data_IF_049704608286
#
_entry.id   IF_049704608286
#
_cell.length_a   1.000
_cell.length_b   1.000
_cell.length_c   1.000
_cell.angle_alpha   90.00
_cell.angle_beta   90.00
_cell.angle_gamma   90.00
#
_symmetry.space_group_name_H-M   'P 1'
#
loop_
_entity.id
_entity.type
_entity.pdbx_description
1 polymer ?
#
# COMPACT_ATOMS: atom_id res chain seq x y z
N UNK A 1 -10.80 22.73 9.82
CA UNK A 1 -10.74 21.20 10.34
C UNK A 1 -10.13 20.75 10.15
N UNK A 2 -9.22 20.99 10.88
CA UNK A 2 -8.05 18.79 10.65
C UNK A 2 -9.48 18.11 11.07
N UNK A 3 -9.46 17.32 10.45
CA UNK A 3 -9.92 16.03 10.54
C UNK A 3 -11.35 15.37 9.30
N UNK A 4 -11.58 16.03 8.64
CA UNK A 4 -11.89 15.79 7.19
C UNK A 4 -10.84 15.12 6.41
N UNK A 5 -11.75 13.78 5.44
CA UNK A 5 -10.56 13.50 4.18
C UNK A 5 -11.34 12.39 3.49
N UNK A 6 -11.29 12.93 2.14
CA UNK A 6 -11.98 12.50 1.11
C UNK A 6 -11.86 10.87 1.10
N UNK A 7 -12.65 10.20 1.44
CA UNK A 7 -12.60 8.73 0.89
C UNK A 7 -13.38 8.35 -0.12
N UNK A 8 -13.75 7.04 -0.71
CA UNK A 8 -14.33 6.37 -1.74
C UNK A 8 -16.06 6.31 -0.95
N UNK A 9 -16.14 6.41 0.38
CA UNK A 9 -17.25 6.15 1.33
C UNK A 9 -17.82 7.62 1.36
N UNK A 10 -17.32 8.20 2.25
CA UNK A 10 -16.99 9.17 2.63
C UNK A 10 -16.90 10.67 2.57
N UNK A 11 -17.21 11.85 2.72
CA UNK A 11 -16.94 13.35 1.82
C UNK A 11 -15.84 12.96 0.57
N UNK A 12 -16.34 12.46 -0.46
CA UNK A 12 -15.97 12.37 -1.39
C UNK A 12 -15.49 13.07 -2.58
N UNK A 13 -16.36 14.63 -1.85
CA UNK A 13 -16.23 16.04 -2.82
C UNK A 13 -14.81 16.79 -1.84
N UNK A 14 -14.83 16.56 -0.65
CA UNK A 14 -13.90 17.08 0.00
C UNK A 14 -12.39 17.47 -0.80
N UNK A 15 -12.45 18.93 -0.57
CA UNK A 15 -10.81 19.37 -1.64
C UNK A 15 -9.21 18.81 -1.19
N UNK A 16 -9.43 17.66 -0.93
CA UNK A 16 -8.19 17.33 -0.57
C UNK A 16 -6.92 16.68 -1.76
N UNK A 17 -7.57 16.42 -2.85
CA UNK A 17 -6.17 16.13 -3.78
C UNK A 17 -5.99 16.83 -4.60
N UNK A 18 -4.93 17.82 -4.88
CA UNK A 18 -4.45 18.99 -5.46
C UNK A 18 -3.08 18.44 -6.31
N UNK A 19 -3.50 19.35 -7.54
CA UNK A 19 -2.16 19.37 -8.57
C UNK A 19 -1.13 20.44 -8.13
N UNK A 20 0.03 20.26 -7.93
CA UNK A 20 1.12 19.41 -8.21
C UNK A 20 0.93 18.01 -7.31
N UNK A 21 0.67 16.60 -7.39
CA UNK A 21 0.37 15.67 -6.81
C UNK A 21 1.80 14.86 -6.13
N UNK A 22 3.07 15.71 -6.97
CA UNK A 22 4.41 14.95 -6.56
C UNK A 22 5.60 15.92 -7.20
N UNK A 23 6.34 14.86 -6.84
CA UNK A 23 7.98 15.95 -6.93
C UNK A 23 8.18 15.67 -8.41
N UNK A 24 7.82 15.11 -8.91
CA UNK A 24 7.97 15.15 -10.55
C UNK A 24 7.21 16.24 -11.80
N UNK A 25 7.91 16.47 -12.35
CA UNK A 25 7.20 17.52 -13.25
C UNK A 25 6.37 17.20 -14.27
N UNK A 26 4.89 17.64 -14.20
CA UNK A 26 4.01 16.91 -14.97
C UNK A 26 2.90 18.39 -14.88
N UNK A 27 2.34 17.53 -16.40
CA UNK A 27 1.11 19.06 -16.97
C UNK A 27 -0.26 18.15 -16.20
N UNK A 28 -1.04 18.76 -15.43
CA UNK A 28 -2.34 18.18 -14.62
C UNK A 28 -3.13 18.74 -16.47
N UNK A 29 -3.86 17.51 -17.14
CA UNK A 29 -4.44 17.06 -18.02
C UNK A 29 -6.12 18.16 -18.31
N UNK A 30 -6.26 18.52 -16.73
CA UNK A 30 -8.02 19.39 -16.90
C UNK A 30 -7.22 20.72 -16.70
N UNK A 31 -6.42 21.11 -15.82
CA UNK A 31 -6.27 22.80 -16.07
C UNK A 31 -5.03 23.01 -17.01
N UNK A 32 -4.47 22.49 -17.60
CA UNK A 32 -2.99 22.67 -18.57
C UNK A 32 -1.99 22.77 -17.53
N UNK A 33 -2.08 23.44 -16.29
CA UNK A 33 -1.10 23.88 -15.25
C UNK A 33 0.02 22.62 -15.55
N UNK A 34 1.20 23.49 -15.40
CA UNK A 34 2.40 22.62 -15.41
C UNK A 34 3.15 22.68 -14.06
N UNK A 35 3.52 21.52 -13.04
CA UNK A 35 4.05 21.94 -11.90
C UNK A 35 4.44 20.23 -11.46
N UNK A 36 5.29 20.93 -10.38
CA UNK A 36 6.05 19.68 -9.14
C UNK A 36 5.79 20.40 -8.08
N UNK A 37 5.88 19.43 -6.27
CA UNK A 37 5.42 20.21 -5.25
C UNK A 37 7.03 20.61 -4.94
N UNK A 38 8.50 19.81 -5.52
CA UNK A 38 9.72 20.82 -5.61
C UNK A 38 9.94 21.12 -7.35
N UNK A 39 10.28 22.23 -7.05
CA UNK A 39 10.93 23.09 -8.29
C UNK A 39 11.92 23.22 -8.95
N UNK A 40 13.16 22.59 -7.97
CA UNK A 40 14.68 22.58 -8.75
C UNK A 40 14.80 23.51 -7.94
N UNK A 41 14.40 24.50 -7.06
CA UNK A 41 15.47 25.24 -6.01
C UNK A 41 16.30 24.53 -5.63
N UNK A 42 17.76 25.42 -5.37
CA UNK A 42 18.63 25.50 -4.40
C UNK A 42 18.25 24.69 -2.85
N UNK A 43 17.17 25.37 -2.49
CA UNK A 43 17.01 25.58 -1.14
C UNK A 43 15.88 24.08 -0.91
N UNK A 44 15.55 23.24 -2.27
CA UNK A 44 14.66 22.39 -1.93
C UNK A 44 14.90 20.90 -0.98
N UNK A 45 14.36 20.43 -0.10
CA UNK A 45 14.94 19.30 0.44
C UNK A 45 15.37 18.30 -0.02
N UNK A 46 16.01 17.45 0.20
CA UNK A 46 15.77 16.05 -0.19
C UNK A 46 13.94 15.39 0.69
N UNK A 47 13.67 14.24 0.01
CA UNK A 47 12.34 13.97 0.26
C UNK A 47 12.28 12.66 0.40
N UNK A 48 11.55 11.78 1.25
CA UNK A 48 10.94 10.58 0.99
C UNK A 48 9.93 10.73 1.13
N UNK A 49 9.27 10.44 0.46
CA UNK A 49 7.92 10.13 0.35
C UNK A 49 7.29 8.91 0.45
N UNK A 50 6.52 8.40 1.55
CA UNK A 50 6.01 7.05 1.75
C UNK A 50 4.67 6.98 2.38
N UNK A 51 3.77 6.31 1.33
CA UNK A 51 2.19 5.64 1.10
C UNK A 51 2.53 4.13 1.63
N UNK A 52 0.85 3.93 2.26
CA UNK A 52 0.71 2.84 2.82
C UNK A 52 -0.54 2.09 1.80
N UNK A 53 -0.76 0.70 1.22
CA UNK A 53 -1.28 0.21 0.59
C UNK A 53 -2.79 1.14 0.10
N UNK A 54 -3.46 1.39 1.25
CA UNK A 54 -4.54 2.24 1.70
C UNK A 54 -4.78 3.73 0.55
N UNK A 55 -3.59 4.58 0.93
CA UNK A 55 -3.66 5.59 -0.09
C UNK A 55 -3.22 5.16 -1.22
N UNK A 56 -3.13 4.43 -2.46
CA UNK A 56 -3.48 4.03 -3.56
C UNK A 56 -4.69 3.75 -3.27
N UNK A 57 -5.77 2.73 -2.88
CA UNK A 57 -6.92 2.64 -3.03
C UNK A 57 -7.90 4.16 -2.58
N UNK A 58 -7.46 4.65 -1.64
CA UNK A 58 -8.31 5.90 -1.35
C UNK A 58 -7.74 7.77 -1.80
N UNK A 59 -6.78 7.38 -1.74
CA UNK A 59 -5.59 8.52 -1.79
C UNK A 59 -5.66 9.10 -3.64
N UNK A 60 -5.50 7.92 -4.35
CA UNK A 60 -4.88 8.32 -5.57
C UNK A 60 -3.28 8.23 -5.33
N UNK A 61 -2.39 7.65 -4.23
CA UNK A 61 -1.17 7.99 -4.15
C UNK A 61 -0.32 7.26 -5.42
N UNK A 62 -0.89 6.56 -6.27
CA UNK A 62 -0.08 6.37 -7.45
C UNK A 62 0.23 8.05 -8.38
N UNK A 63 -0.37 8.78 -8.22
CA UNK A 63 -0.07 10.14 -9.29
C UNK A 63 1.12 11.10 -8.64
N UNK A 64 1.95 10.83 -7.44
CA UNK A 64 3.02 11.25 -6.70
C UNK A 64 4.05 10.57 -7.63
N UNK A 65 3.72 9.56 -8.45
CA UNK A 65 5.11 8.95 -9.30
C UNK A 65 4.64 8.19 -10.80
N UNK A 66 3.54 8.38 -11.22
CA UNK A 66 2.66 8.20 -12.46
C UNK A 66 2.45 9.54 -12.59
N UNK A 67 2.57 9.92 -14.22
CA UNK A 67 1.74 10.73 -14.96
C UNK A 67 0.34 10.86 -14.81
N UNK A 68 0.26 12.09 -14.15
CA UNK A 68 -1.59 12.21 -14.44
C UNK A 68 -2.42 12.52 -15.54
N UNK A 69 -1.60 12.65 -16.70
CA UNK A 69 -2.01 12.60 -17.83
C UNK A 69 -2.05 11.58 -18.89
N UNK A 70 -1.52 10.39 -18.46
CA UNK A 70 -1.18 9.37 -19.28
C UNK A 70 -0.67 8.07 -18.53
N UNK A 71 -0.57 6.85 -19.47
CA UNK A 71 -0.77 5.67 -18.65
C UNK A 71 1.10 5.46 -18.27
N UNK A 72 1.95 6.50 -17.80
CA UNK A 72 3.19 6.17 -17.66
C UNK A 72 3.92 6.56 -16.60
N UNK A 73 5.08 5.92 -15.80
CA UNK A 73 5.51 5.95 -15.01
C UNK A 73 6.48 7.79 -14.95
N UNK A 74 6.48 8.55 -13.76
CA UNK A 74 6.81 10.13 -13.96
C UNK A 74 8.27 9.53 -13.50
N UNK A 75 9.48 10.30 -13.44
CA UNK A 75 10.70 11.12 -13.57
C UNK A 75 10.67 11.90 -12.28
N UNK A 76 10.79 10.97 -11.41
CA UNK A 76 11.28 11.40 -9.91
C UNK A 76 12.77 12.78 -10.21
N UNK A 77 12.78 14.03 -9.43
CA UNK A 77 13.91 14.34 -9.06
C UNK A 77 14.94 13.60 -8.42
N UNK A 78 16.49 13.81 -8.61
CA UNK A 78 17.10 12.95 -7.44
C UNK A 78 16.81 13.10 -6.27
N UNK A 79 16.31 14.40 -6.03
CA UNK A 79 16.31 14.72 -4.34
C UNK A 79 15.08 14.21 -3.94
N UNK A 80 14.72 13.48 -4.91
CA UNK A 80 13.41 12.56 -4.07
C UNK A 80 13.03 10.95 -4.45
N UNK A 81 12.43 10.18 -3.06
CA UNK A 81 12.27 9.59 -3.41
C UNK A 81 10.74 9.06 -2.98
N UNK A 82 10.30 7.57 -3.42
CA UNK A 82 8.90 7.36 -2.93
C UNK A 82 8.79 5.96 -2.77
N UNK A 83 7.95 5.69 -1.69
CA UNK A 83 8.20 4.37 -1.51
C UNK A 83 6.39 4.18 -1.38
N UNK A 84 6.08 2.23 -1.82
CA UNK A 84 4.63 1.83 -1.23
C UNK A 84 5.35 0.47 0.09
N UNK A 85 4.88 0.64 1.16
CA UNK A 85 4.98 -0.12 2.05
C UNK A 85 3.31 -1.03 1.69
N UNK A 86 3.63 -2.66 0.86
CA UNK A 86 3.43 -3.27 0.61
C UNK A 86 1.88 -3.98 1.87
N UNK A 87 1.03 -4.58 1.24
CA UNK A 87 0.01 -4.84 2.48
C UNK A 87 -0.07 -4.34 3.73
N UNK A 88 -0.53 -3.19 3.77
CA UNK A 88 -0.45 -2.18 5.11
C UNK A 88 -1.44 -1.32 4.81
N UNK A 89 -2.43 -0.92 5.95
CA UNK A 89 -3.33 0.06 6.22
C UNK A 89 -2.92 1.08 6.36
N UNK A 90 -4.01 2.54 6.53
CA UNK A 90 -3.73 3.44 6.78
C UNK A 90 -3.37 3.75 8.90
N UNK A 91 -2.35 4.28 9.06
CA UNK A 91 -2.28 4.15 10.43
C UNK A 91 -2.03 2.53 11.08
N UNK A 92 -1.94 1.70 10.03
CA UNK A 92 -1.41 0.49 10.87
C UNK A 92 -0.40 0.22 11.68
N UNK A 93 -0.28 0.07 13.05
CA UNK A 93 0.67 -0.02 14.19
C UNK A 93 0.81 -1.19 14.50
N UNK A 94 1.93 -1.47 15.51
CA UNK A 94 1.55 -2.94 16.30
C UNK A 94 0.84 -2.55 17.25
N UNK A 95 0.18 -3.94 17.61
CA UNK A 95 -1.03 -3.98 18.57
C UNK A 95 -2.10 -3.38 17.99
N UNK A 96 -2.44 -3.13 16.45
CA UNK A 96 -3.94 -2.28 16.00
C UNK A 96 -5.12 -3.62 16.37
N UNK A 97 -5.95 -3.33 17.14
CA UNK A 97 -7.21 -3.95 17.36
C UNK A 97 -7.37 -4.78 15.39
N UNK A 98 -7.40 -6.37 15.87
CA UNK A 98 -8.19 -6.96 14.25
C UNK A 98 -9.20 -7.20 14.45
N UNK A 99 -10.54 -6.16 15.28
CA UNK A 99 -11.83 -6.78 15.21
C UNK A 99 -11.78 -6.28 13.85
N UNK A 100 -12.98 -6.50 13.40
CA UNK A 100 -13.78 -6.04 11.99
C UNK A 100 -14.25 -4.73 12.23
N UNK A 101 -15.06 -4.45 13.22
CA UNK A 101 -15.66 -3.14 13.74
C UNK A 101 -16.72 -2.83 12.55
N UNK A 102 -16.85 -2.09 11.57
CA UNK A 102 -18.00 -2.10 10.89
C UNK A 102 -17.70 -2.86 9.45
N UNK A 103 -16.63 -2.98 9.26
CA UNK A 103 -15.80 -4.06 8.41
C UNK A 103 -16.86 -5.32 7.62
N UNK A 104 -16.43 -5.86 6.96
CA UNK A 104 -16.88 -7.48 6.68
C UNK A 104 -15.57 -8.37 7.03
N UNK A 105 -14.32 -7.66 6.95
CA UNK A 105 -13.08 -8.73 7.09
C UNK A 105 -12.28 -8.42 8.40
N UNK A 106 -11.42 -8.97 9.66
CA UNK A 106 -10.71 -8.88 10.44
C UNK A 106 -10.08 -7.59 9.55
N UNK A 107 -9.68 -6.43 10.51
CA UNK A 107 -8.86 -5.66 10.61
C UNK A 107 -6.91 -6.01 10.02
N UNK A 108 -6.50 -5.67 9.23
CA UNK A 108 -4.97 -5.66 8.49
C UNK A 108 -4.01 -5.53 10.47
N UNK A 109 -3.68 -6.37 10.87
CA UNK A 109 -2.66 -6.09 11.94
C UNK A 109 -1.30 -5.57 11.13
N UNK A 110 -0.82 -5.82 10.23
CA UNK A 110 0.36 -5.09 9.24
C UNK A 110 0.49 -3.60 9.80
N UNK A 111 1.90 -3.93 10.43
CA UNK A 111 2.19 -2.51 10.90
C UNK A 111 3.37 -2.01 9.70
N UNK A 112 3.44 -0.95 9.08
CA UNK A 112 4.57 0.34 8.35
C UNK A 112 5.71 0.45 9.00
N UNK A 113 5.23 0.49 10.81
CA UNK A 113 6.54 1.30 11.33
C UNK A 113 8.18 0.76 11.33
N UNK A 114 8.51 -0.29 11.11
CA UNK A 114 9.52 -0.85 10.82
C UNK A 114 10.39 -0.20 9.47
N UNK A 115 9.36 -0.04 8.39
CA UNK A 115 10.54 0.26 7.08
C UNK A 115 9.90 1.98 7.48
N UNK A 116 8.96 2.22 7.93
CA UNK A 116 9.43 3.57 8.35
C UNK A 116 10.59 4.42 9.16
N UNK A 117 10.98 3.45 9.87
CA UNK A 117 12.21 3.47 10.84
C UNK A 117 13.22 3.40 10.26
N UNK A 118 13.59 2.54 9.57
CA UNK A 118 14.54 2.40 8.31
C UNK A 118 14.78 3.45 7.16
N UNK A 119 13.43 3.74 6.78
CA UNK A 119 13.33 5.03 5.77
C UNK A 119 13.82 6.15 6.51
N UNK A 120 13.62 6.54 7.68
CA UNK A 120 13.98 8.12 8.74
C UNK A 120 15.32 7.61 8.76
N UNK A 121 16.10 6.67 8.77
CA UNK A 121 17.50 6.66 9.29
C UNK A 121 18.16 6.92 7.82
N UNK A 122 17.41 6.12 6.74
CA UNK A 122 18.07 6.84 5.29
C UNK A 122 18.06 7.72 5.22
N UNK A 123 16.70 8.87 5.44
CA UNK A 123 16.89 9.86 5.16
C UNK A 123 18.00 11.08 5.76
N UNK A 124 18.25 10.21 7.04
CA UNK A 124 19.21 11.07 7.86
C UNK A 124 20.48 10.97 7.12
N UNK A 125 20.81 9.82 7.24
CA UNK A 125 21.77 10.02 6.10
C UNK A 125 22.33 10.16 4.92
N UNK A 126 21.40 10.41 4.33
CA UNK A 126 21.44 11.07 2.66
C UNK A 126 21.31 12.89 3.21
N UNK A 127 21.36 13.15 4.00
CA UNK A 127 21.08 14.65 4.27
C UNK A 127 22.42 14.48 4.54
N UNK A 128 23.02 13.47 5.50
CA UNK A 128 24.57 14.39 6.10
C UNK A 128 25.66 13.77 5.20
N UNK A 129 25.49 12.56 4.27
CA UNK A 129 26.30 12.21 3.86
C UNK A 129 26.38 12.60 1.80
N UNK A 130 25.04 12.63 2.01
CA UNK A 130 24.56 12.89 0.15
C UNK A 130 24.74 11.41 -0.51
N UNK A 131 24.99 10.29 0.07
CA UNK A 131 24.54 9.00 -0.26
C UNK A 131 23.05 9.07 -0.18
N UNK A 132 22.29 8.84 -1.56
CA UNK A 132 21.27 8.73 -1.38
C UNK A 132 20.32 7.07 -0.87
N UNK A 133 19.38 7.03 -0.54
CA UNK A 133 19.41 5.43 -0.49
C UNK A 133 18.49 4.79 -1.79
N UNK A 134 18.12 3.56 -2.06
CA UNK A 134 17.72 2.53 -2.87
C UNK A 134 16.54 3.67 -3.81
N UNK A 135 16.73 3.39 -5.13
CA UNK A 135 15.46 3.81 -5.95
C UNK A 135 14.41 3.34 -5.55
N UNK A 136 13.51 4.00 -5.99
CA UNK A 136 12.26 4.51 -5.19
C UNK A 136 11.33 2.87 -5.58
N UNK A 137 10.50 2.84 -4.70
CA UNK A 137 10.28 0.87 -4.55
C UNK A 137 8.49 1.27 -4.68
N UNK A 138 7.94 0.84 -5.68
CA UNK A 138 6.38 1.69 -6.07
C UNK A 138 5.87 0.65 -7.09
N UNK A 139 4.70 0.64 -7.36
CA UNK A 139 3.92 0.21 -8.35
C UNK A 139 4.17 0.21 -10.08
N UNK A 140 4.81 -0.04 -10.63
CA UNK A 140 5.27 0.66 -12.10
C UNK A 140 4.12 0.11 -13.20
N UNK A 141 3.80 1.16 -14.14
CA UNK A 141 3.65 0.75 -15.58
C UNK A 141 3.78 0.01 -16.10
N UNK A 142 5.18 0.94 -16.56
CA UNK A 142 6.28 -0.02 -17.25
C UNK A 142 6.60 -1.35 -16.98
N UNK A 143 7.38 -1.58 -15.64
CA UNK A 143 6.64 -3.40 -15.38
C UNK A 143 5.42 -3.99 -15.13
N UNK A 144 3.94 -3.14 -15.38
CA UNK A 144 3.27 -3.98 -15.40
C UNK A 144 2.83 -4.17 -13.79
N UNK A 145 3.37 -3.36 -12.97
CA UNK A 145 3.15 -3.88 -11.31
C UNK A 145 2.28 -2.61 -11.20
N UNK A 146 1.81 -2.00 -12.10
CA UNK A 146 0.56 -0.75 -11.44
C UNK A 146 -0.58 -1.01 -12.57
N UNK A 147 -1.68 -0.86 -12.04
CA UNK A 147 -2.76 -1.45 -12.72
C UNK A 147 -4.03 -0.86 -11.85
N UNK A 148 -4.95 -0.43 -13.01
CA UNK A 148 -6.27 -0.05 -12.68
C UNK A 148 -6.91 -1.37 -11.61
N UNK A 149 -7.78 -0.59 -10.23
CA UNK A 149 -8.43 -1.14 -9.22
C UNK A 149 -9.21 -2.43 -9.64
N UNK A 150 -9.66 -1.97 -10.51
CA UNK A 150 -11.14 -2.36 -11.63
C UNK A 150 -10.95 -3.80 -12.20
N UNK A 151 -9.35 -3.73 -12.43
CA UNK A 151 -8.70 -4.84 -13.24
C UNK A 151 -7.83 -5.84 -12.43
N UNK A 152 -7.84 -5.95 -11.04
CA UNK A 152 -7.16 -5.87 -10.24
C UNK A 152 -7.34 -7.77 -9.88
N UNK A 153 -6.73 -8.68 -10.33
CA UNK A 153 -6.76 -10.13 -10.37
C UNK A 153 -6.62 -10.52 -8.70
N UNK A 154 -7.60 -10.70 -7.90
CA UNK A 154 -7.83 -11.48 -6.80
C UNK A 154 -8.28 -12.95 -6.72
N UNK A 155 -7.94 -13.86 -5.73
CA UNK A 155 -8.21 -15.05 -5.64
C UNK A 155 -9.94 -14.97 -5.25
N UNK A 156 -10.26 -15.73 -5.74
CA UNK A 156 -11.74 -16.02 -4.97
C UNK A 156 -11.72 -16.96 -4.17
N UNK A 157 -11.42 -16.44 -2.88
CA UNK A 157 -11.16 -17.07 -1.30
C UNK A 157 -12.85 -16.36 -0.89
N UNK A 158 -13.36 -17.96 -0.58
CA UNK A 158 -14.61 -17.74 -0.30
C UNK A 158 -15.04 -16.88 1.42
N UNK A 159 -16.22 -15.96 1.00
CA UNK A 159 -15.83 -14.90 2.00
C UNK A 159 -14.91 -13.35 2.18
N UNK A 160 -14.01 -13.88 1.23
CA UNK A 160 -13.14 -12.56 0.83
C UNK A 160 -14.30 -11.56 -0.29
N UNK A 161 -14.59 -10.75 0.40
CA UNK A 161 -15.37 -9.78 -0.41
C UNK A 161 -14.13 -8.42 -1.01
N UNK A 162 -14.54 -8.31 -2.50
CA UNK A 162 -13.48 -7.52 -3.33
C UNK A 162 -14.44 -6.27 -3.58
N UNK A 163 -13.51 -5.08 -3.63
CA UNK A 163 -14.02 -3.73 -4.08
C UNK A 163 -13.93 -4.13 -5.51
N UNK A 164 -15.26 -3.51 -6.01
CA UNK A 164 -15.25 -2.81 -7.36
C UNK A 164 -14.55 -1.90 -8.25
N UNK A 165 -14.15 -1.18 -7.21
CA UNK A 165 -13.45 0.29 -7.84
C UNK A 165 -12.46 0.71 -6.50
N UNK A 166 -11.75 1.91 -6.50
CA UNK A 166 -11.17 2.46 -5.76
C UNK A 166 -11.49 3.57 -5.78
N UNK A 167 -11.31 4.46 -4.94
CA UNK A 167 -11.84 5.81 -4.74
C UNK A 167 -11.33 6.71 -6.18
N UNK A 168 -11.89 7.19 -6.85
CA UNK A 168 -11.79 7.69 -7.99
C UNK A 168 -11.40 9.49 -7.52
N UNK A 169 -10.37 9.88 -7.98
CA UNK A 169 -10.06 11.20 -8.17
C UNK A 169 -10.20 12.20 -9.05
N UNK A 170 -11.04 13.40 -8.77
CA UNK A 170 -11.49 13.75 -9.69
C UNK A 170 -10.82 15.92 -9.62
N UNK A 171 -10.44 16.56 -10.07
CA UNK A 171 -10.06 17.94 -9.82
C UNK A 171 -10.73 18.28 -8.60
N UNK A 172 -10.11 19.39 -7.99
CA UNK A 172 -11.16 20.22 -6.66
C UNK A 172 -12.04 20.79 -7.37
N UNK A 173 -13.01 20.78 -6.80
CA UNK A 173 -14.24 21.54 -7.02
C UNK A 173 -14.90 22.54 -6.01
N UNK A 174 -15.17 23.42 -6.53
CA UNK A 174 -15.90 24.15 -5.28
C UNK A 174 -16.91 23.46 -4.01
N UNK A 175 -16.24 22.83 -2.56
CA UNK A 175 -16.99 22.45 -1.61
C UNK A 175 -17.84 23.09 -1.15
N UNK A 176 -18.38 23.93 -1.48
CA UNK A 176 -19.34 24.82 -0.62
C UNK A 176 -21.12 25.01 -1.78
N UNK A 177 -20.55 25.05 -2.84
CA UNK A 177 -21.53 24.38 -3.92
C UNK A 177 -20.83 23.00 -4.79
N UNK A 178 -20.94 21.73 -3.83
CA UNK A 178 -20.29 20.99 -5.01
C UNK A 178 -21.44 20.57 -5.86
N UNK A 179 -20.92 20.56 -7.33
CA UNK A 179 -21.48 19.58 -8.21
C UNK A 179 -22.06 18.46 -8.07
N UNK A 180 -23.38 17.89 -8.71
CA UNK A 180 -23.99 16.50 -8.04
C UNK A 180 -23.34 15.80 -9.15
N UNK A 181 -22.09 15.82 -10.19
CA UNK A 181 -21.90 14.97 -10.38
C UNK A 181 -19.92 15.05 -10.82
N UNK A 182 -19.28 14.36 -10.62
CA UNK A 182 -17.96 14.51 -11.38
C UNK A 182 -17.72 14.10 -12.57
N UNK A 183 -17.42 14.45 -13.21
CA UNK A 183 -16.95 13.84 -14.73
C UNK A 183 -15.42 13.76 -15.20
N UNK A 184 -14.71 14.02 -14.79
CA UNK A 184 -13.40 13.90 -14.83
C UNK A 184 -12.28 13.12 -13.73
N UNK A 185 -11.81 12.44 -14.15
CA UNK A 185 -11.02 11.64 -13.30
C UNK A 185 -9.37 11.72 -13.55
N UNK A 186 -8.71 11.72 -12.42
CA UNK A 186 -7.28 11.64 -13.10
C UNK A 186 -6.85 9.54 -13.11
N UNK A 187 -5.74 9.45 -13.99
CA UNK A 187 -5.93 7.73 -14.56
C UNK A 187 -5.10 7.52 -13.11
N UNK A 188 -5.83 7.11 -11.89
CA UNK A 188 -5.63 6.29 -10.40
C UNK A 188 -4.46 5.14 -10.99
N UNK A 189 -4.13 4.26 -10.06
CA UNK A 189 -3.68 2.98 -9.92
C UNK A 189 -3.22 2.62 -8.61
N UNK A 190 -3.39 1.39 -8.56
CA UNK A 190 -3.36 -0.17 -7.22
C UNK A 190 -1.87 -0.37 -7.54
N UNK A 191 -0.83 -1.03 -6.98
CA UNK A 191 -0.12 -2.31 -7.19
C UNK A 191 -1.18 -3.74 -7.43
N UNK A 192 -0.10 -3.98 -8.55
CA UNK A 192 -0.76 -5.79 -8.63
C UNK A 192 -0.71 -6.42 -7.80
N UNK A 193 -1.13 -7.85 -7.94
CA UNK A 193 -1.36 -8.84 -6.55
C UNK A 193 -1.02 -10.07 -7.80
N UNK A 194 -0.40 -10.58 -6.59
CA UNK A 194 -0.03 -12.20 -6.49
C UNK A 194 -1.46 -13.24 -6.66
N UNK A 195 -1.20 -14.47 -6.89
CA UNK A 195 -2.24 -15.51 -6.86
C UNK A 195 -2.93 -15.75 -5.47
N UNK A 196 -2.33 -15.50 -4.10
CA UNK A 196 -2.45 -15.26 -3.29
C UNK A 196 -3.04 -13.98 -2.95
N UNK A 197 -3.12 -12.72 -3.63
CA UNK A 197 -3.84 -11.45 -3.54
C UNK A 197 -2.69 -10.59 -2.53
N UNK A 198 -1.27 -11.19 -2.32
CA UNK A 198 -0.74 -10.02 -2.02
C UNK A 198 -0.24 -8.90 -2.98
N UNK A 199 0.29 -7.90 -2.48
CA UNK A 199 1.05 -6.58 -3.61
C UNK A 199 2.03 -7.14 -4.05
N UNK A 200 2.94 -6.87 -5.46
CA UNK A 200 3.78 -7.57 -5.52
C UNK A 200 4.77 -6.34 -5.69
N UNK A 201 4.75 -5.48 -5.53
CA UNK A 201 5.55 -4.39 -5.94
C UNK A 201 5.68 -3.11 -4.53
N UNK A 202 6.29 -2.52 -4.38
CA UNK A 202 7.03 -1.39 -3.01
C UNK A 202 7.34 -2.87 -2.38
N UNK A 203 8.11 -1.83 -0.78
CA UNK A 203 8.52 -2.81 0.30
C UNK A 203 7.82 -3.97 0.61
N UNK A 204 8.10 -4.85 0.92
CA UNK A 204 7.36 -5.93 1.08
C UNK A 204 7.96 -6.68 2.59
N UNK A 205 7.67 -6.18 3.38
CA UNK A 205 8.02 -6.53 5.21
C UNK A 205 7.60 -8.30 5.23
N UNK A 206 8.18 -8.84 5.80
CA UNK A 206 8.39 -10.37 5.99
C UNK A 206 7.01 -10.66 6.24
N UNK A 207 5.32 -10.29 6.62
CA UNK A 207 4.43 -10.83 6.31
C UNK A 207 3.68 -10.51 4.93
N UNK A 208 4.47 -9.55 3.69
CA UNK A 208 4.10 -10.07 2.79
C UNK A 208 5.13 -10.63 1.49
N UNK A 209 6.67 -10.94 1.84
CA UNK A 209 7.31 -11.71 1.58
C UNK A 209 7.11 -13.10 1.85
N UNK A 210 6.60 -13.16 3.13
CA UNK A 210 6.58 -14.90 4.15
C UNK A 210 5.37 -14.88 4.32
N UNK A 211 3.80 -14.84 3.65
CA UNK A 211 2.60 -14.23 3.86
C UNK A 211 1.90 -15.34 4.80
N UNK A 212 1.48 -15.32 6.01
CA UNK A 212 0.21 -16.12 6.23
C UNK A 212 -1.27 -16.11 5.83
N UNK A 213 -1.31 -15.43 5.45
CA UNK A 213 -2.47 -14.52 5.06
C UNK A 213 -2.49 -13.67 3.57
N UNK A 214 -3.29 -13.01 3.18
CA UNK A 214 -3.93 -11.86 2.35
C UNK A 214 -3.98 -10.74 3.15
N UNK A 215 -3.09 -9.79 2.58
CA UNK A 215 -2.72 -8.35 3.45
C UNK A 215 -3.02 -7.63 2.49
N UNK A 216 -4.66 -6.81 2.63
CA UNK A 216 -4.84 -5.67 1.74
C UNK A 216 -4.62 -4.28 2.43
N UNK A 217 -4.95 -3.29 1.82
CA UNK A 217 -4.66 -1.36 1.91
C UNK A 217 -6.29 -1.26 2.18
N UNK A 218 -7.43 -2.34 2.26
CA UNK A 218 -8.84 -2.01 2.05
C UNK A 218 -9.76 -3.02 2.47
N UNK A 219 -10.81 -2.44 2.86
CA UNK A 219 -11.64 -3.67 3.24
C UNK A 219 -13.19 -2.70 3.16
N UNK A 220 -14.10 -3.81 2.65
CA UNK A 220 -15.22 -3.34 2.89
C UNK A 220 -16.29 -3.13 3.95
N UNK A 221 -17.46 -2.25 4.01
CA UNK A 221 -18.41 -1.76 4.94
C UNK A 221 -19.61 -3.12 4.72
N UNK A 222 -19.64 -3.54 6.30
CA UNK A 222 -20.50 -4.75 6.32
C UNK A 222 -22.01 -4.31 5.85
N UNK A 223 -22.77 -3.23 6.18
CA UNK A 223 -23.95 -2.72 6.08
C UNK A 223 -23.51 -2.27 4.16
N UNK A 224 -22.71 -1.45 3.33
CA UNK A 224 -22.70 -1.13 2.29
C UNK A 224 -21.14 -2.39 1.31
N UNK A 225 -21.45 -3.61 1.24
CA UNK A 225 -20.11 -4.64 0.61
C UNK A 225 -19.38 -4.01 -0.47
N UNK A 226 -20.43 -2.69 -1.23
CA UNK A 226 -19.29 -2.57 -2.55
C UNK A 226 -18.36 -1.41 -1.76
N UNK A 227 -18.77 -0.94 -1.30
CA UNK A 227 -17.65 0.24 -0.28
C UNK A 227 -16.95 0.05 0.06
N UNK A 228 -15.51 1.25 -0.02
CA UNK A 228 -14.55 0.65 0.63
C UNK A 228 -14.53 1.52 2.43
N UNK A 229 -14.50 0.55 3.78
CA UNK A 229 -14.27 0.55 4.68
C UNK A 229 -13.75 1.89 5.46
N UNK A 230 -14.18 2.78 5.15
CA UNK A 230 -12.68 4.23 5.57
C UNK A 230 -11.51 3.35 5.09
N UNK A 231 -10.29 3.41 6.12
CA UNK A 231 -8.54 3.56 5.60
C UNK A 231 -8.39 2.18 6.28
N UNK A 232 -9.36 0.94 6.60
CA UNK A 232 -9.35 -0.02 7.07
C UNK A 232 -8.92 -0.89 6.41
N UNK A 233 -7.65 -2.10 6.69
CA UNK A 233 -7.43 -3.05 5.86
C UNK A 233 -7.97 -4.32 6.14
N UNK A 234 -7.75 -5.18 5.23
CA UNK A 234 -8.57 -6.65 5.49
C UNK A 234 -7.19 -7.51 5.54
N UNK A 235 -7.47 -8.47 6.62
CA UNK A 235 -6.50 -9.96 6.71
C UNK A 235 -7.49 -10.99 6.70
N UNK A 236 -6.67 -12.09 5.70
CA UNK A 236 -8.00 -13.00 5.41
C UNK A 236 -7.05 -14.47 5.62
N UNK A 237 -6.95 -14.94 6.65
CA UNK A 237 -6.12 -16.17 6.35
C UNK A 237 -5.86 -16.92 5.66
N UNK A 238 -4.53 -17.74 5.21
CA UNK A 238 -4.76 -19.47 4.56
C UNK A 238 -5.14 -20.61 5.44
N UNK A 239 -5.65 -21.01 4.93
CA UNK A 239 -5.60 -22.65 5.86
C UNK A 239 -4.18 -23.01 6.42
N UNK A 240 -4.87 -23.48 7.53
CA UNK A 240 -3.06 -23.84 8.17
C UNK A 240 -2.86 -25.33 7.73
N UNK A 241 -3.86 -26.54 7.42
CA UNK A 241 -3.91 -27.79 6.70
C UNK A 241 -4.53 -27.80 5.10
N UNK A 242 -3.91 -28.88 4.94
CA UNK A 242 -4.60 -29.24 3.12
C UNK A 242 -6.43 -29.25 3.12
N UNK A 243 -6.29 -30.34 4.35
CA UNK A 243 -8.01 -30.48 4.21
C UNK A 243 -8.83 -29.03 5.08
N UNK A 244 -7.96 -28.36 5.75
CA UNK A 244 -8.49 -27.42 6.07
C UNK A 244 -9.15 -26.33 4.82
N UNK A 245 -7.94 -26.16 4.02
CA UNK A 245 -8.44 -25.33 2.83
C UNK A 245 -9.51 -26.11 1.92
N UNK A 246 -8.96 -27.45 1.52
CA UNK A 246 -10.20 -28.59 0.89
C UNK A 246 -12.03 -28.17 1.21
N UNK A 247 -11.84 -27.63 2.87
CA UNK A 247 -12.93 -27.71 3.37
C UNK A 247 -14.04 -26.55 3.27
N UNK A 248 -13.22 -25.46 3.45
CA UNK A 248 -13.27 -24.03 3.34
C UNK A 248 -13.42 -23.37 1.56
N UNK A 249 -13.00 -24.43 0.30
CA UNK A 249 -12.56 -24.04 -0.58
C UNK A 249 -11.95 -22.73 -1.19
N UNK A 250 -10.83 -22.57 -0.49
CA UNK A 250 -9.91 -21.53 -0.59
C UNK A 250 -8.76 -21.80 -1.81
N UNK A 251 -8.24 -21.45 -2.73
CA UNK A 251 -7.58 -21.93 -3.80
C UNK A 251 -6.32 -21.68 -3.56
N UNK A 252 -6.00 -20.68 -2.35
CA UNK A 252 -4.39 -20.49 -2.03
C UNK A 252 -4.31 -21.57 -1.14
N UNK A 253 -2.55 -21.90 -1.41
CA UNK A 253 -1.75 -23.27 -0.55
C UNK A 253 -2.18 -23.02 0.88
N UNK A 254 -2.19 -23.80 1.98
CA UNK A 254 -2.21 -24.11 3.08
C UNK A 254 -1.02 -23.84 3.62
N UNK A 255 -0.55 -23.07 5.13
CA UNK A 255 0.27 -23.15 5.43
C UNK A 255 1.18 -24.36 5.39
N UNK A 256 0.95 -25.75 5.13
CA UNK A 256 1.79 -26.93 5.43
C UNK A 256 1.96 -27.09 3.96
N UNK A 257 1.20 -26.53 3.32
CA UNK A 257 1.48 -26.97 1.30
C UNK A 257 2.94 -25.63 1.43
N UNK A 258 2.94 -24.83 1.92
CA UNK A 258 3.33 -23.70 0.99
C UNK A 258 4.77 -23.85 2.15
N UNK A 259 5.11 -24.18 3.35
CA UNK A 259 5.91 -24.17 4.18
C UNK A 259 6.94 -25.74 4.70
N UNK A 260 5.45 -26.20 4.82
CA UNK A 260 5.92 -28.03 4.84
C UNK A 260 6.42 -27.83 6.87
N UNK A 261 6.83 -27.18 7.30
CA UNK A 261 7.30 -26.99 8.84
C UNK A 261 7.45 -25.43 9.41
N UNK A 262 7.35 -25.75 10.38
CA UNK A 262 7.47 -23.77 11.24
C UNK A 262 8.94 -23.75 10.90
N UNK A 263 9.93 -24.56 10.99
CA UNK A 263 11.63 -24.44 10.99
C UNK A 263 11.65 -23.57 9.01
N UNK A 264 11.18 -24.25 8.01
CA UNK A 264 11.00 -23.37 7.10
C UNK A 264 10.16 -21.82 6.46
N UNK A 265 8.87 -22.00 7.75
CA UNK A 265 8.39 -20.66 7.66
C UNK A 265 9.52 -19.84 8.40
N UNK A 266 10.05 -19.91 9.42
CA UNK A 266 11.13 -19.02 10.46
C UNK A 266 12.54 -19.29 9.49
N UNK A 267 12.70 -20.06 8.55
CA UNK A 267 14.27 -19.65 7.72
C UNK A 267 13.35 -18.59 6.93
N UNK A 268 12.44 -18.90 6.01
CA UNK A 268 11.98 -17.48 5.41
C UNK A 268 11.92 -16.26 5.75
N UNK A 269 11.25 -16.15 6.91
CA UNK A 269 11.40 -14.80 7.46
C UNK A 269 12.52 -14.27 7.60
N UNK A 270 13.45 -15.41 8.15
CA UNK A 270 15.15 -15.15 8.13
C UNK A 270 15.50 -14.20 7.04
N UNK A 271 15.16 -14.92 6.26
CA UNK A 271 16.14 -14.33 4.88
C UNK A 271 15.71 -13.41 4.37
N UNK A 272 14.00 -13.10 4.58
CA UNK A 272 13.38 -11.92 4.16
C UNK A 272 13.47 -10.57 4.76
N UNK A 273 13.99 -10.79 6.14
CA UNK A 273 14.29 -9.76 7.10
C UNK A 273 16.34 -9.44 6.69
N UNK A 274 16.33 -10.66 6.47
CA UNK A 274 18.43 -10.45 6.25
C UNK A 274 18.59 -9.31 4.96
N UNK A 275 17.68 -9.88 4.01
CA UNK A 275 17.48 -9.33 2.72
C UNK A 275 16.83 -7.69 3.01
N UNK A 276 16.23 -7.40 3.70
CA UNK A 276 15.72 -5.89 3.72
C UNK A 276 16.76 -5.22 4.89
N UNK A 277 17.44 -5.73 5.50
CA UNK A 277 18.35 -5.26 6.31
C UNK A 277 19.76 -5.24 5.43
N UNK A 278 20.02 -5.85 4.41
CA UNK A 278 21.08 -5.15 3.35
C UNK A 278 20.83 -4.29 2.68
N UNK A 279 19.40 -3.81 2.30
CA UNK A 279 18.77 -2.98 1.39
C UNK A 279 18.92 -1.32 2.25
N UNK A 280 18.82 -1.73 3.60
CA UNK A 280 18.31 -0.35 4.42
C UNK A 280 17.30 -0.30 4.83
N UNK A 281 15.95 -0.95 3.93
CA UNK A 281 14.53 -1.23 4.04
C UNK A 281 13.47 -1.66 5.71
N UNK A 282 14.47 -1.97 6.23
CA UNK A 282 14.50 -2.79 7.69
C UNK A 282 15.59 -2.33 9.08
N UNK A 283 15.72 -2.06 9.57
CA UNK A 283 16.74 -2.12 10.76
C UNK A 283 17.04 -3.20 11.58
N UNK A 284 18.54 -4.10 11.77
CA UNK A 284 18.55 -5.13 12.41
C UNK A 284 17.50 -5.39 13.97
N UNK A 285 17.32 -4.47 14.32
CA UNK A 285 16.46 -5.11 15.80
C UNK A 285 14.78 -4.96 15.22
N UNK A 286 14.30 -4.43 14.32
CA UNK A 286 13.32 -4.68 13.79
C UNK A 286 13.26 -6.29 12.63
N UNK A 287 14.63 -6.76 12.11
CA UNK A 287 14.37 -7.98 11.57
C UNK A 287 14.65 -9.25 12.83
N UNK A 288 15.22 -8.91 14.09
CA UNK A 288 15.05 -9.62 15.37
C UNK A 288 13.58 -9.47 15.59
N UNK A 289 12.88 -8.91 15.82
CA UNK A 289 11.44 -8.45 16.06
C UNK A 289 10.37 -9.72 14.78
N UNK A 290 10.93 -9.59 14.01
CA UNK A 290 10.02 -10.15 13.11
C UNK A 290 10.08 -12.01 12.97
N UNK A 291 11.91 -12.26 13.55
CA UNK A 291 12.56 -13.91 13.49
C UNK A 291 11.75 -13.96 15.07
N UNK A 292 11.75 -13.49 16.47
CA UNK A 292 10.60 -13.59 17.32
C UNK A 292 9.19 -13.70 17.16
N UNK A 293 8.69 -12.43 16.71
CA UNK A 293 7.38 -13.09 16.25
C UNK A 293 6.77 -14.20 15.44
N UNK A 294 7.69 -14.66 14.76
CA UNK A 294 7.51 -15.84 13.72
C UNK A 294 7.92 -17.72 14.75
N UNK A 295 8.99 -17.63 15.98
CA UNK A 295 9.09 -18.71 16.50
C UNK A 295 7.50 -18.56 17.31
N UNK A 296 6.88 -17.50 17.66
CA UNK A 296 6.14 -17.22 18.77
C UNK A 296 4.81 -17.18 17.86
N UNK A 297 4.56 -17.05 16.50
CA UNK A 297 3.25 -17.22 16.27
C UNK A 297 2.69 -18.39 15.89
N UNK A 298 1.40 -18.66 16.91
CA UNK A 298 0.43 -19.36 17.19
C UNK A 298 -0.15 -20.24 16.19
N UNK A 299 -0.45 -18.64 14.78
CA UNK A 299 -1.07 -19.30 13.70
C UNK A 299 -0.79 -20.59 13.07
N UNK A 300 0.83 -20.51 12.61
CA UNK A 300 1.21 -21.23 11.94
C UNK A 300 0.95 -23.02 13.16
#
# INVERSE_FOLDING_TARGET
MPGRTATQHEDRLYPENWFPFGNAMATDPFSGETGAILNGRPTDPLMIEVNTSTEYWQKGASLVHTDPAGPRDAELPPTARVYMIAGTQHGGRPGTDPSPGPCVSPRNPHSATPALRALFVALEEWVRTGNAPLPSSVPSIARGTAVAAETIKLPTVPKFAAPSTANRIGPPVDWVDPPSRLDNFYDTRVSAVDADGNEVAGIRLPPIAVPLGTYTGWNLYRAQPCELCDRDGSFIPFARTKAEREAAGDPRPSLQERYGSRENYIAGVEAAAAALVGDGLLLPADAEAYINAAKECERF
#
